data_IF_085648415463
#
_entry.id   IF_085648415463
#
_cell.length_a   1.000
_cell.length_b   1.000
_cell.length_c   1.000
_cell.angle_alpha   90.00
_cell.angle_beta   90.00
_cell.angle_gamma   90.00
#
_symmetry.space_group_name_H-M   'P 1'
#
loop_
_entity.id
_entity.type
_entity.pdbx_description
1 polymer ?
#
# COMPACT_ATOMS: atom_id res chain seq x y z
N UNK A 1 -13.93 8.16 24.03
CA UNK A 1 -12.66 8.22 22.65
C UNK A 1 -12.48 9.73 22.60
N UNK A 2 -11.27 10.25 23.05
CA UNK A 2 -10.84 11.42 22.94
C UNK A 2 -9.97 11.03 21.62
N UNK A 3 -10.50 11.64 20.73
CA UNK A 3 -9.76 12.22 19.35
C UNK A 3 -8.87 13.15 19.42
N UNK A 4 -7.82 13.14 19.26
CA UNK A 4 -6.67 14.17 19.14
C UNK A 4 -6.97 15.04 18.25
N UNK A 5 -6.43 16.32 18.23
CA UNK A 5 -7.04 17.21 16.96
C UNK A 5 -6.07 16.76 15.98
N UNK A 6 -6.55 17.08 14.82
CA UNK A 6 -6.21 17.16 13.38
C UNK A 6 -5.42 18.53 12.95
N UNK A 7 -3.88 18.15 12.20
CA UNK A 7 -3.17 19.30 11.91
C UNK A 7 -4.10 20.13 11.04
N UNK A 8 -3.60 21.45 11.20
CA UNK A 8 -4.23 22.37 9.78
C UNK A 8 -3.42 22.41 8.30
N UNK A 9 -4.69 22.48 7.62
CA UNK A 9 -4.08 22.45 6.27
C UNK A 9 -2.92 23.51 5.56
N UNK A 10 -2.06 22.98 4.62
CA UNK A 10 -0.86 23.52 3.96
C UNK A 10 0.96 23.02 4.47
N UNK A 11 0.84 22.21 5.76
CA UNK A 11 1.84 21.87 5.99
C UNK A 11 2.03 20.36 6.17
N UNK A 12 2.39 19.68 4.99
CA UNK A 12 2.38 18.12 4.90
C UNK A 12 3.20 17.35 6.17
N UNK A 13 3.87 18.50 6.92
CA UNK A 13 4.37 18.09 8.11
C UNK A 13 5.89 17.08 8.05
N UNK A 14 6.89 17.05 9.03
CA UNK A 14 7.66 16.37 8.52
C UNK A 14 7.94 14.83 8.18
N UNK A 15 7.29 14.21 8.16
CA UNK A 15 7.41 12.81 7.44
C UNK A 15 6.55 12.47 6.53
N UNK A 16 6.10 13.50 5.42
CA UNK A 16 5.91 13.28 3.82
C UNK A 16 7.18 13.61 3.13
N UNK A 17 7.82 12.65 2.34
CA UNK A 17 8.92 12.99 1.14
C UNK A 17 8.32 13.43 -0.25
N UNK A 18 7.11 13.55 -0.08
CA UNK A 18 6.35 13.81 -1.72
C UNK A 18 5.03 14.08 -1.20
N UNK A 19 4.79 15.11 -1.93
CA UNK A 19 3.12 15.97 -2.13
C UNK A 19 2.60 14.92 -3.40
N UNK A 20 1.83 14.03 -3.08
CA UNK A 20 0.58 13.91 -4.19
C UNK A 20 -0.34 14.64 -4.47
N UNK A 21 -0.91 15.85 -4.05
CA UNK A 21 -1.59 16.59 -4.11
C UNK A 21 -2.19 17.18 -5.54
N UNK A 22 -1.04 18.00 -5.84
CA UNK A 22 -1.15 18.04 -7.77
C UNK A 22 -0.92 17.39 -8.65
N UNK A 23 -0.72 15.68 -7.86
CA UNK A 23 -0.78 14.68 -9.20
C UNK A 23 -1.80 13.80 -8.86
N UNK A 24 -2.67 14.06 -8.01
CA UNK A 24 -4.34 13.38 -7.49
C UNK A 24 -5.00 12.72 -8.79
N UNK A 25 -5.22 13.61 -9.61
CA UNK A 25 -6.05 13.67 -11.20
C UNK A 25 -5.43 12.53 -11.78
N UNK A 26 -4.19 12.77 -12.44
CA UNK A 26 -3.44 12.26 -12.87
C UNK A 26 -3.10 10.90 -12.75
N UNK A 27 -2.53 10.74 -11.21
CA UNK A 27 -2.76 9.29 -10.91
C UNK A 27 -4.07 8.44 -11.07
N UNK A 28 -5.20 9.09 -10.86
CA UNK A 28 -6.39 8.56 -11.00
C UNK A 28 -6.39 8.14 -12.57
N UNK A 29 -6.42 8.83 -13.76
CA UNK A 29 -6.25 8.72 -15.44
C UNK A 29 -5.59 7.91 -15.57
N UNK A 30 -4.50 7.35 -14.62
CA UNK A 30 -3.44 6.31 -15.44
C UNK A 30 -4.12 5.03 -15.02
N UNK A 31 -4.70 4.63 -14.04
CA UNK A 31 -5.45 3.58 -13.79
C UNK A 31 -6.82 3.22 -14.94
N UNK A 32 -6.96 4.60 -15.57
CA UNK A 32 -7.93 4.57 -16.87
C UNK A 32 -7.23 4.15 -18.04
N UNK A 33 -5.95 4.48 -18.20
CA UNK A 33 -4.98 3.50 -19.06
C UNK A 33 -5.10 2.16 -19.23
N UNK A 34 -4.93 0.94 -20.23
CA UNK A 34 -4.72 0.11 -21.11
C UNK A 34 -3.47 -0.37 -19.66
N UNK A 35 -2.27 0.21 -19.89
CA UNK A 35 -0.94 -0.07 -19.24
C UNK A 35 -1.62 -0.40 -17.02
N UNK A 36 -2.29 0.64 -17.01
CA UNK A 36 -2.57 0.95 -15.44
C UNK A 36 -3.53 -0.05 -15.31
N UNK A 37 -4.49 -0.42 -15.49
CA UNK A 37 -5.93 -1.43 -15.57
C UNK A 37 -4.72 -3.09 -15.50
N UNK A 38 -4.13 -3.01 -16.39
CA UNK A 38 -2.80 -4.33 -16.50
C UNK A 38 -1.69 -3.93 -14.96
N UNK A 39 -1.58 -3.52 -14.82
CA UNK A 39 -0.96 -3.27 -13.58
C UNK A 39 -1.60 -3.00 -12.09
N UNK A 40 -2.72 -2.94 -12.14
CA UNK A 40 -3.99 -2.88 -11.08
C UNK A 40 -4.43 -4.20 -10.86
N UNK A 41 -4.59 -4.71 -12.28
CA UNK A 41 -5.15 -6.44 -11.50
C UNK A 41 -4.31 -7.15 -11.46
N UNK A 42 -2.99 -6.91 -11.33
CA UNK A 42 -1.35 -7.77 -10.81
C UNK A 42 -1.59 -7.61 -9.47
N UNK A 43 -1.34 -6.40 -9.21
CA UNK A 43 -1.36 -5.79 -8.03
C UNK A 43 -2.04 -6.20 -7.09
N UNK A 44 -3.82 -6.49 -7.52
CA UNK A 44 -5.10 -6.76 -6.66
C UNK A 44 -5.16 -8.74 -6.51
N UNK A 45 -4.03 -9.23 -7.47
CA UNK A 45 -4.12 -10.47 -7.38
C UNK A 45 -3.43 -10.91 -6.59
N UNK A 46 -1.71 -10.04 -6.15
CA UNK A 46 -0.77 -10.37 -5.16
C UNK A 46 -1.37 -10.11 -4.05
N UNK A 47 -2.22 -9.34 -3.52
CA UNK A 47 -3.07 -8.51 -2.19
C UNK A 47 -3.73 -10.13 -2.20
N UNK A 48 -5.08 -10.43 -2.82
CA UNK A 48 -5.39 -11.61 -2.90
C UNK A 48 -5.07 -12.76 -2.32
N UNK A 49 -3.82 -12.98 -3.11
CA UNK A 49 -3.19 -14.40 -2.69
C UNK A 49 -2.86 -14.56 -1.18
N UNK A 50 -2.43 -13.55 -0.43
CA UNK A 50 -2.22 -13.64 0.82
C UNK A 50 -2.90 -12.73 1.94
N UNK A 51 -3.91 -12.05 1.49
CA UNK A 51 -5.02 -11.39 2.26
C UNK A 51 -6.36 -12.49 2.46
N UNK A 52 -6.65 -12.84 3.42
CA UNK A 52 -7.81 -13.54 4.08
C UNK A 52 -9.21 -12.60 3.42
N UNK A 53 -10.30 -13.55 3.14
CA UNK A 53 -11.85 -12.91 2.45
C UNK A 53 -11.76 -12.08 4.05
N UNK A 54 -12.82 -11.25 3.65
CA UNK A 54 -12.92 -10.78 5.01
C UNK A 54 -14.70 -11.07 5.82
N UNK A 55 -14.68 -11.33 7.17
CA UNK A 55 -15.95 -11.43 7.98
C UNK A 55 -16.73 -10.51 7.75
N UNK A 56 -18.35 -10.82 7.84
CA UNK A 56 -19.48 -9.64 7.95
C UNK A 56 -18.77 -8.88 9.37
N UNK A 57 -18.62 -7.81 9.05
CA UNK A 57 -17.90 -6.16 9.80
C UNK A 57 -16.74 -5.92 10.18
N UNK A 58 -15.40 -7.02 9.89
CA UNK A 58 -14.58 -6.79 9.75
C UNK A 58 -13.99 -5.59 9.25
N UNK A 59 -12.89 -4.56 9.62
CA UNK A 59 -12.82 -3.58 9.51
C UNK A 59 -11.93 -3.08 9.29
N UNK A 60 -11.27 -2.16 8.00
CA UNK A 60 -9.91 -2.47 7.09
C UNK A 60 -9.59 -0.53 7.52
N UNK A 61 -7.84 -0.35 8.08
CA UNK A 61 -7.31 1.12 7.59
C UNK A 61 -6.43 1.14 6.75
N UNK A 62 -6.56 1.96 5.45
CA UNK A 62 -6.12 2.05 4.70
C UNK A 62 -4.97 3.67 4.55
N UNK A 63 -3.87 3.13 5.23
CA UNK A 63 -2.82 4.13 5.37
C UNK A 63 -2.49 4.46 4.11
N UNK A 64 -2.16 6.04 3.95
CA UNK A 64 -1.75 6.04 2.86
C UNK A 64 -2.65 6.39 1.59
N UNK A 65 -3.73 6.33 2.05
CA UNK A 65 -4.96 6.20 0.56
C UNK A 65 -5.22 6.82 -0.60
N UNK A 66 -4.48 7.94 -0.73
CA UNK A 66 -4.50 8.59 -1.68
C UNK A 66 -5.84 9.08 -2.26
N UNK A 67 -5.95 9.01 -3.22
CA UNK A 67 -7.73 9.27 -3.82
C UNK A 67 -8.37 7.88 -3.66
N UNK A 68 -8.01 7.08 -2.93
CA UNK A 68 -8.82 5.61 -2.28
C UNK A 68 -9.51 4.53 -3.26
N UNK A 69 -8.26 4.59 -3.93
CA UNK A 69 -7.94 3.39 -5.17
C UNK A 69 -8.35 1.94 -4.48
N UNK A 70 -7.05 2.06 -3.83
CA UNK A 70 -6.82 0.96 -2.28
C UNK A 70 -8.42 0.80 -2.08
N UNK A 71 -8.44 1.46 -1.44
CA UNK A 71 -9.81 1.90 -0.12
C UNK A 71 -11.04 0.97 -0.92
N UNK A 72 -11.72 1.63 -2.22
CA UNK A 72 -12.90 1.16 -2.73
C UNK A 72 -12.55 -0.28 -3.56
N UNK A 73 -11.08 -0.92 -3.53
CA UNK A 73 -10.78 -2.43 -3.88
C UNK A 73 -11.24 -2.72 -2.23
N UNK A 74 -10.54 -2.54 -1.08
CA UNK A 74 -10.94 -3.43 -0.21
C UNK A 74 -12.22 -3.55 0.74
N UNK A 75 -12.88 -2.53 0.45
CA UNK A 75 -14.35 -2.26 0.06
C UNK A 75 -15.44 -2.99 -0.30
N UNK A 76 -14.94 -3.30 -2.05
CA UNK A 76 -15.84 -4.29 -2.90
C UNK A 76 -15.51 -5.90 -2.38
N UNK A 77 -14.44 -5.83 -1.50
CA UNK A 77 -14.13 -7.41 -1.03
C UNK A 77 -15.38 -7.32 0.07
N UNK A 78 -16.06 -5.97 1.04
CA UNK A 78 -16.67 -6.43 1.83
C UNK A 78 -16.17 -5.99 3.12
N UNK A 79 -15.21 -5.01 3.36
CA UNK A 79 -14.54 -4.51 4.77
C UNK A 79 -15.31 -3.35 4.68
N UNK A 80 -15.51 -2.84 5.75
CA UNK A 80 -15.47 -1.77 6.17
C UNK A 80 -14.34 -1.00 6.16
N UNK A 81 -14.19 -0.20 5.42
CA UNK A 81 -12.90 0.40 5.37
C UNK A 81 -12.67 2.07 6.06
N UNK A 82 -11.71 2.34 6.65
CA UNK A 82 -11.29 3.70 6.76
C UNK A 82 -10.34 3.87 6.23
N UNK A 83 -10.16 4.99 5.31
CA UNK A 83 -8.89 5.61 4.30
C UNK A 83 -8.15 6.96 5.24
N UNK A 84 -6.77 6.86 5.57
CA UNK A 84 -6.06 8.39 5.94
C UNK A 84 -5.09 8.28 5.06
N UNK A 85 -5.10 10.26 4.88
CA UNK A 85 -3.76 10.48 4.02
C UNK A 85 -4.03 11.48 4.95
N UNK A 86 -2.12 12.22 4.34
CA UNK A 86 -1.91 13.33 5.10
C UNK A 86 -2.12 14.53 4.21
N UNK A 87 -2.10 14.51 3.09
CA UNK A 87 -2.53 15.49 1.79
C UNK A 87 -4.08 15.98 2.04
N UNK A 88 -4.46 16.95 2.37
CA UNK A 88 -6.05 17.45 2.81
C UNK A 88 -6.53 17.47 1.06
N UNK A 89 -6.17 17.51 0.04
CA UNK A 89 -6.31 17.69 -1.28
C UNK A 89 -6.45 16.40 -2.16
N UNK A 90 -5.45 15.38 -1.35
CA UNK A 90 -5.67 13.63 -1.64
C UNK A 90 -7.36 13.45 -1.44
N UNK A 91 -7.14 13.74 0.17
CA UNK A 91 -8.40 13.49 0.89
C UNK A 91 -9.68 13.44 0.48
N UNK A 92 -9.71 15.43 -0.31
CA UNK A 92 -10.69 16.20 -0.78
C UNK A 92 -11.24 15.44 -2.02
N UNK A 93 -10.21 14.90 -2.56
CA UNK A 93 -10.08 13.79 -3.80
C UNK A 93 -11.21 12.33 -3.56
N UNK A 94 -10.47 11.90 -2.69
CA UNK A 94 -11.25 10.67 -2.46
C UNK A 94 -12.65 11.10 -1.95
N UNK A 95 -12.92 11.66 -1.39
CA UNK A 95 -14.15 12.31 -1.20
C UNK A 95 -15.44 12.21 -1.89
N UNK A 96 -14.14 13.15 -3.13
CA UNK A 96 -15.35 13.29 -4.06
C UNK A 96 -16.33 12.43 -4.81
N UNK A 97 -15.58 11.29 -4.66
CA UNK A 97 -15.98 10.28 -5.82
C UNK A 97 -16.66 8.91 -5.02
N UNK A 98 -17.95 8.50 -5.88
CA UNK A 98 -18.64 7.47 -5.13
C UNK A 98 -17.84 5.97 -4.29
N UNK A 99 -17.79 5.61 -2.86
CA UNK A 99 -17.24 5.07 -2.29
C UNK A 99 -17.77 4.27 -0.83
N UNK A 100 -18.82 3.82 -1.34
CA UNK A 100 -19.35 2.94 -0.57
C UNK A 100 -18.95 1.92 0.45
N UNK A 101 -18.90 2.23 1.66
CA UNK A 101 -18.35 1.44 2.83
C UNK A 101 -16.93 1.84 2.84
N UNK A 102 -16.66 3.36 2.25
CA UNK A 102 -15.01 3.87 2.67
C UNK A 102 -15.77 5.18 3.57
N UNK A 103 -14.61 5.48 4.43
CA UNK A 103 -14.68 6.77 5.10
C UNK A 103 -13.47 7.48 5.04
N UNK A 104 -13.21 9.12 4.67
CA UNK A 104 -11.55 9.09 4.02
C UNK A 104 -11.39 9.99 5.50
N UNK A 105 -10.52 10.28 6.17
CA UNK A 105 -9.64 11.31 6.92
C UNK A 105 -8.65 11.89 6.83
N UNK A 106 -8.27 12.99 7.50
CA UNK A 106 -6.97 13.88 6.90
C UNK A 106 -6.01 12.69 8.66
N UNK A 107 -4.87 12.25 8.40
CA UNK A 107 -4.02 11.63 9.37
C UNK A 107 -2.96 11.15 9.06
N UNK A 108 -1.52 11.71 9.57
CA UNK A 108 -0.42 11.26 9.31
C UNK A 108 -0.04 9.94 9.84
N UNK A 109 0.41 9.32 8.92
CA UNK A 109 0.71 7.51 9.53
C UNK A 109 1.89 7.04 10.64
N UNK A 110 2.52 8.45 11.00
CA UNK A 110 3.50 8.12 12.19
C UNK A 110 2.50 8.28 13.49
N UNK A 111 1.78 9.48 13.36
CA UNK A 111 0.34 9.40 14.54
C UNK A 111 -0.91 9.34 14.53
N UNK A 112 -1.60 7.66 14.27
CA UNK A 112 -2.88 7.34 14.04
C UNK A 112 -3.76 7.46 15.23
N UNK A 113 -4.71 8.20 14.58
CA UNK A 113 -6.00 8.96 15.75
C UNK A 113 -6.87 7.83 16.05
N UNK A 114 -6.82 6.73 16.24
CA UNK A 114 -6.98 5.11 16.05
C UNK A 114 -6.55 4.62 17.69
N UNK A 115 -7.36 3.70 18.15
CA UNK A 115 -6.98 2.90 19.52
C UNK A 115 -6.18 2.09 19.03
N UNK A 116 -5.62 1.43 19.62
CA UNK A 116 -4.91 0.39 19.71
C UNK A 116 -5.84 -1.17 19.27
N UNK A 117 -5.65 -2.30 18.37
CA UNK A 117 -6.30 -2.98 18.18
C UNK A 117 -7.89 -2.39 17.41
N UNK A 118 -7.96 -1.70 17.07
CA UNK A 118 -9.51 -1.20 16.23
C UNK A 118 -9.30 -1.75 14.83
N UNK A 119 -8.64 -2.49 14.29
CA UNK A 119 -8.41 -2.79 13.00
C UNK A 119 -8.13 -4.62 12.82
N UNK A 120 -8.95 -5.30 12.42
CA UNK A 120 -8.48 -6.32 11.30
C UNK A 120 -7.75 -6.43 10.70
N UNK A 121 -7.55 -5.81 9.84
CA UNK A 121 -6.04 -5.36 8.72
C UNK A 121 -6.30 -3.80 8.67
N UNK A 122 -4.73 -3.79 8.45
CA UNK A 122 -4.01 -2.12 8.36
C UNK A 122 -3.54 -2.94 7.24
N UNK A 123 -3.67 -1.39 6.00
CA UNK A 123 -2.95 -2.32 4.83
C UNK A 123 -2.39 -0.51 4.77
N UNK A 124 -1.00 -0.36 4.13
CA UNK A 124 -0.45 0.77 3.42
C UNK A 124 0.06 0.16 1.89
N UNK A 125 -0.49 0.71 0.97
CA UNK A 125 -0.42 0.27 -0.70
C UNK A 125 0.63 1.66 -1.06
N UNK A 126 1.78 1.19 -1.58
CA UNK A 126 2.60 2.12 -2.32
C UNK A 126 3.32 3.47 -1.38
N UNK A 127 2.69 3.71 -0.06
CA UNK A 127 2.77 4.57 0.74
C UNK A 127 3.94 4.32 1.49
N UNK A 128 4.82 3.59 1.50
CA UNK A 128 5.99 2.85 2.16
C UNK A 128 6.92 3.97 1.46
N UNK A 129 7.43 4.06 0.30
CA UNK A 129 8.52 4.86 0.19
C UNK A 129 8.58 6.18 0.11
N UNK A 130 7.37 7.01 0.56
CA UNK A 130 7.13 7.90 0.58
C UNK A 130 6.95 8.62 2.00
N UNK A 131 7.27 8.16 3.30
CA UNK A 131 6.76 8.12 4.70
C UNK A 131 8.75 8.48 4.88
N UNK A 132 8.88 9.47 5.46
CA UNK A 132 10.20 9.79 6.07
C UNK A 132 11.11 8.52 6.99
N UNK A 133 9.88 8.51 8.22
CA UNK A 133 9.71 7.34 9.65
C UNK A 133 8.96 6.56 9.06
N UNK A 134 9.87 5.69 8.47
CA UNK A 134 8.75 4.54 8.27
C UNK A 134 8.76 3.54 9.41
N UNK A 135 9.70 3.22 10.41
CA UNK A 135 9.72 2.67 11.49
C UNK A 135 8.25 3.27 12.39
N UNK A 136 8.19 4.41 12.50
CA UNK A 136 7.35 5.17 13.30
C UNK A 136 5.73 4.70 12.57
N UNK A 137 5.85 4.99 11.52
CA UNK A 137 4.47 4.27 10.51
C UNK A 137 4.25 2.99 10.57
N UNK A 138 4.84 1.75 10.57
CA UNK A 138 4.88 0.30 11.31
C UNK A 138 4.70 0.38 12.72
N UNK A 139 4.87 0.88 13.27
CA UNK A 139 4.57 0.83 14.56
C UNK A 139 3.29 0.69 14.89
N UNK A 140 2.50 2.11 14.23
CA UNK A 140 1.57 2.82 14.53
C UNK A 140 0.13 1.96 13.32
N UNK A 141 0.79 1.13 12.49
CA UNK A 141 -0.13 -0.02 12.11
C UNK A 141 0.06 -1.38 12.58
N UNK A 142 0.73 -1.56 13.59
CA UNK A 142 0.75 -2.72 14.20
C UNK A 142 0.13 -2.36 15.71
N UNK A 143 0.24 -1.11 16.07
CA UNK A 143 -0.16 -0.26 17.18
C UNK A 143 -2.12 -0.88 16.99
N UNK A 144 -2.33 -0.51 16.09
CA UNK A 144 -3.66 -0.11 15.06
C UNK A 144 -4.51 -1.39 15.37
N UNK A 145 -3.51 -2.37 14.48
CA UNK A 145 -4.04 -3.86 14.06
C UNK A 145 -4.51 -4.80 15.13
N UNK A 146 -5.54 -5.43 15.40
CA UNK A 146 -6.29 -6.39 15.89
C UNK A 146 -5.05 -7.32 16.50
N UNK A 147 -4.88 -8.05 17.54
CA UNK A 147 -4.00 -9.88 17.71
C UNK A 147 -5.09 -10.34 17.34
N UNK A 148 -3.96 -11.28 16.31
CA UNK A 148 -4.33 -12.08 15.28
C UNK A 148 -4.96 -11.87 13.93
N UNK A 149 -4.61 -9.78 13.78
CA UNK A 149 -5.21 -9.42 12.68
C UNK A 149 -3.81 -9.19 11.67
N UNK A 150 -3.79 -8.51 10.61
CA UNK A 150 -2.92 -8.84 9.49
C UNK A 150 -2.43 -7.08 9.39
N UNK A 151 -1.30 -6.55 9.33
CA UNK A 151 -0.78 -5.98 8.48
C UNK A 151 0.03 -6.19 7.16
N UNK A 152 -0.70 -5.43 5.96
CA UNK A 152 -0.74 -5.93 4.68
C UNK A 152 -0.12 -4.49 4.02
N UNK A 153 1.61 -4.70 3.48
CA UNK A 153 2.09 -3.58 3.12
C UNK A 153 2.62 -4.15 1.78
N UNK A 154 2.35 -2.86 0.46
CA UNK A 154 2.49 -2.74 -0.96
C UNK A 154 3.38 -1.87 -0.78
N UNK A 155 4.59 -2.62 -1.70
CA UNK A 155 5.82 -1.96 -1.80
C UNK A 155 6.44 -1.65 -3.25
N UNK A 156 6.54 -0.28 -3.46
CA UNK A 156 7.43 -0.69 -4.93
C UNK A 156 8.91 -1.20 -4.92
N UNK A 157 9.23 -2.03 -5.68
CA UNK A 157 10.50 -3.15 -6.01
C UNK A 157 11.48 -2.45 -6.17
N UNK A 158 12.32 -1.57 -5.47
CA UNK A 158 13.88 -0.92 -5.78
C UNK A 158 14.40 -1.79 -7.27
N UNK A 159 14.40 -3.04 -6.78
CA UNK A 159 15.26 -4.35 -7.90
C UNK A 159 14.54 -4.54 -9.18
N UNK A 160 13.53 -4.24 -9.48
CA UNK A 160 12.59 -4.59 -11.03
C UNK A 160 12.69 -3.48 -11.76
N UNK A 161 13.14 -3.88 -12.85
CA UNK A 161 13.79 -3.42 -14.02
C UNK A 161 13.44 -1.68 -14.40
N UNK A 162 11.95 -1.47 -14.39
CA UNK A 162 10.74 -0.84 -14.46
C UNK A 162 11.27 0.74 -13.57
N UNK A 163 11.18 0.31 -12.19
CA UNK A 163 11.55 0.94 -11.17
C UNK A 163 13.08 1.14 -10.79
N UNK A 164 13.91 0.76 -11.30
CA UNK A 164 15.22 0.84 -11.61
C UNK A 164 15.31 2.01 -12.89
N UNK A 165 14.94 1.93 -14.00
CA UNK A 165 14.87 2.79 -14.58
C UNK A 165 14.01 4.27 -14.76
N UNK A 166 13.01 4.15 -13.95
CA UNK A 166 12.37 5.09 -13.44
C UNK A 166 13.70 6.15 -12.38
N UNK A 167 13.85 5.12 -11.63
CA UNK A 167 14.99 6.15 -10.65
C UNK A 167 16.17 6.88 -11.22
N UNK A 168 16.54 5.37 -12.59
CA UNK A 168 17.55 6.32 -13.02
C UNK A 168 17.54 7.56 -14.48
N UNK A 169 16.26 7.56 -14.26
CA UNK A 169 15.84 9.39 -14.95
C UNK A 169 15.15 10.28 -14.06
N UNK A 170 15.06 9.65 -12.82
CA UNK A 170 14.96 11.15 -11.93
C UNK A 170 13.10 10.98 -12.03
N UNK A 171 12.49 10.30 -12.82
CA UNK A 171 11.27 10.22 -12.83
C UNK A 171 10.20 10.47 -10.99
N UNK A 172 9.33 11.33 -11.17
CA UNK A 172 8.63 11.49 -10.38
C UNK A 172 7.48 10.61 -9.88
N UNK A 173 6.65 10.35 -8.90
CA UNK A 173 7.62 10.39 -7.81
C UNK A 173 8.95 9.58 -7.00
N UNK A 174 9.49 8.68 -8.06
CA UNK A 174 9.77 7.62 -7.67
C UNK A 174 11.18 8.15 -6.85
N UNK A 175 11.85 8.90 -7.45
CA UNK A 175 13.26 9.72 -7.47
C UNK A 175 13.25 10.29 -6.28
N UNK A 176 11.90 10.70 -5.53
CA UNK A 176 11.63 11.47 -4.59
C UNK A 176 11.35 10.27 -3.46
N UNK A 177 11.49 8.95 -4.05
CA UNK A 177 10.55 7.45 -2.73
C UNK A 177 11.97 6.42 -2.40
N UNK A 178 11.91 6.56 -0.95
CA UNK A 178 12.97 5.47 -0.79
C UNK A 178 12.42 4.23 -0.88
N UNK A 179 12.88 3.28 -2.12
CA UNK A 179 11.79 1.80 -2.72
C UNK A 179 12.96 1.21 -1.98
N UNK A 180 12.54 -0.08 -1.51
CA UNK A 180 13.23 -1.09 -0.83
C UNK A 180 13.19 -2.68 -1.82
N UNK A 181 14.18 -3.33 -1.89
CA UNK A 181 14.51 -4.09 -2.04
C UNK A 181 14.04 -5.57 -1.40
N UNK A 182 12.93 -6.76 -1.84
CA UNK A 182 12.56 -7.57 -1.23
C UNK A 182 13.45 -7.93 -0.11
N UNK A 183 14.54 -8.14 0.16
CA UNK A 183 15.40 -8.38 1.55
C UNK A 183 15.25 -7.68 2.22
N UNK A 184 15.79 -6.29 1.75
CA UNK A 184 15.29 -5.47 2.70
C UNK A 184 13.71 -5.01 3.61
N UNK A 185 12.74 -5.00 2.92
CA UNK A 185 11.52 -4.87 2.85
C UNK A 185 11.42 -6.30 4.30
N UNK A 186 12.10 -7.27 4.23
CA UNK A 186 11.37 -8.59 4.78
C UNK A 186 12.18 -8.59 6.11
N UNK A 187 13.49 -7.97 5.89
CA UNK A 187 14.43 -7.80 7.22
C UNK A 187 13.45 -6.76 8.19
N UNK A 188 13.12 -5.34 8.02
CA UNK A 188 12.72 -4.84 8.46
C UNK A 188 11.19 -5.12 8.64
N UNK A 189 10.55 -6.21 8.20
CA UNK A 189 9.21 -6.65 8.78
C UNK A 189 9.42 -7.18 9.79
N UNK A 190 10.54 -8.36 9.76
CA UNK A 190 10.79 -9.48 10.51
C UNK A 190 10.53 -9.45 12.46
N UNK A 191 10.93 -8.16 12.89
CA UNK A 191 10.60 -7.84 14.14
C UNK A 191 9.33 -7.99 14.75
N UNK A 192 8.37 -7.87 13.75
CA UNK A 192 6.77 -7.99 13.79
C UNK A 192 6.23 -9.44 13.80
N UNK A 193 6.57 -10.28 13.15
CA UNK A 193 6.31 -11.22 12.99
C UNK A 193 6.53 -11.73 11.54
N UNK A 194 5.44 -13.44 11.26
CA UNK A 194 6.31 -14.02 10.18
C UNK A 194 5.64 -13.33 8.98
N UNK A 195 6.39 -13.23 7.92
CA UNK A 195 5.97 -12.42 6.67
C UNK A 195 5.97 -13.22 5.47
N UNK A 196 5.05 -13.28 5.45
CA UNK A 196 5.02 -13.60 3.82
C UNK A 196 5.09 -12.28 3.11
N UNK A 197 5.45 -12.79 1.76
CA UNK A 197 5.38 -11.63 0.56
C UNK A 197 5.51 -12.68 -0.60
N UNK A 198 4.49 -11.80 -1.90
CA UNK A 198 4.52 -12.26 -3.21
C UNK A 198 4.69 -11.13 -3.95
N UNK A 199 5.35 -11.03 -4.97
CA UNK A 199 6.04 -10.04 -6.22
C UNK A 199 5.82 -10.99 -7.55
N UNK A 200 4.80 -10.59 -8.09
CA UNK A 200 3.92 -10.98 -9.70
C UNK A 200 4.36 -10.31 -10.46
N UNK A 201 4.95 -10.48 -11.73
CA UNK A 201 5.04 -9.22 -12.60
C UNK A 201 6.43 -9.18 -13.32
N UNK A 202 6.72 -10.65 -13.23
CA UNK A 202 8.09 -10.79 -14.69
C UNK A 202 7.66 -10.55 -15.71
N UNK A 203 7.89 -9.39 -15.81
CA UNK A 203 8.22 -8.96 -17.70
C UNK A 203 9.56 -9.71 -18.21
N UNK A 204 9.44 -11.09 -18.87
CA UNK A 204 10.04 -11.46 -19.93
C UNK A 204 10.38 -10.41 -20.79
N UNK A 205 11.83 -10.49 -20.95
CA UNK A 205 12.01 -9.08 -21.53
C UNK A 205 12.29 -9.13 -23.07
N UNK A 206 11.49 -9.82 -23.52
CA UNK A 206 10.82 -10.41 -24.89
C UNK A 206 9.53 -10.12 -25.11
N UNK A 207 8.72 -9.87 -24.25
CA UNK A 207 7.13 -9.86 -24.28
C UNK A 207 6.16 -10.89 -24.87
N UNK A 208 6.97 -12.14 -24.52
CA UNK A 208 6.48 -13.05 -24.89
C UNK A 208 5.94 -13.87 -23.58
N UNK A 209 4.43 -13.87 -24.46
CA UNK A 209 3.40 -14.62 -23.47
C UNK A 209 3.68 -15.67 -22.82
N UNK A 210 4.59 -16.29 -21.64
CA UNK A 210 4.22 -17.74 -20.98
C UNK A 210 2.33 -17.89 -20.68
N UNK A 211 1.43 -18.71 -21.23
CA UNK A 211 0.70 -18.49 -20.85
C UNK A 211 -0.01 -18.56 -19.18
N UNK A 212 -1.16 -18.24 -18.88
CA UNK A 212 -1.52 -18.73 -17.76
C UNK A 212 -1.60 -20.24 -16.79
N UNK A 213 -0.79 -21.35 -17.08
CA UNK A 213 -0.45 -22.62 -16.93
C UNK A 213 -0.62 -21.98 -15.23
N UNK A 214 -1.43 -22.96 -14.29
CA UNK A 214 -1.91 -22.71 -13.06
C UNK A 214 -1.02 -22.37 -12.24
N UNK A 215 -1.48 -21.32 -11.79
CA UNK A 215 -0.97 -20.18 -10.66
C UNK A 215 0.18 -21.23 -9.52
N UNK A 216 1.22 -22.14 -9.76
CA UNK A 216 1.85 -22.66 -8.57
C UNK A 216 1.96 -21.25 -7.58
N UNK A 217 1.59 -21.25 -6.55
CA UNK A 217 1.97 -20.68 -5.00
C UNK A 217 3.32 -20.82 -5.10
N UNK A 218 4.19 -20.02 -5.77
CA UNK A 218 5.63 -19.80 -5.24
C UNK A 218 5.42 -18.86 -4.17
N UNK A 219 5.27 -19.18 -2.79
CA UNK A 219 5.70 -19.14 -1.51
C UNK A 219 7.28 -19.05 -1.75
N UNK A 220 7.90 -17.90 -2.44
CA UNK A 220 9.82 -18.55 -2.01
C UNK A 220 9.94 -18.94 -0.66
N UNK A 221 10.57 -20.36 -0.36
CA UNK A 221 11.70 -20.62 0.38
C UNK A 221 12.63 -19.66 0.04
N UNK A 222 13.08 -19.37 0.95
CA UNK A 222 14.48 -18.63 1.78
C UNK A 222 15.52 -19.07 0.52
N UNK A 223 15.42 -17.48 -0.43
CA UNK A 223 16.40 -17.62 -1.44
C UNK A 223 16.12 -17.04 -2.88
N UNK A 224 15.19 -17.02 -3.56
CA UNK A 224 14.99 -16.53 -4.80
C UNK A 224 14.38 -14.77 -4.93
N UNK A 225 15.28 -13.67 -5.03
CA UNK A 225 14.59 -12.72 -5.43
C UNK A 225 13.44 -12.58 -6.27
N UNK A 226 12.07 -11.60 -5.53
CA UNK A 226 11.21 -11.26 -5.85
C UNK A 226 11.35 -10.01 -7.12
N UNK A 227 10.62 -10.75 -8.48
CA UNK A 227 11.50 -9.89 -9.50
C UNK A 227 10.11 -9.05 -9.69
N UNK A 228 9.01 -9.21 -9.35
CA UNK A 228 8.10 -7.71 -9.90
C UNK A 228 8.02 -6.68 -9.13
N UNK A 229 7.54 -5.45 -9.74
CA UNK A 229 7.59 -4.25 -10.23
C UNK A 229 7.11 -3.88 -8.51
N UNK A 230 6.34 -4.20 -7.91
CA UNK A 230 5.54 -4.21 -6.73
C UNK A 230 5.60 -5.27 -5.64
N UNK A 231 5.91 -5.54 -4.67
CA UNK A 231 6.11 -6.58 -3.51
C UNK A 231 4.71 -6.26 -2.68
N UNK A 232 3.87 -7.31 -2.45
CA UNK A 232 2.96 -7.37 -1.54
C UNK A 232 3.54 -8.30 -0.18
N UNK A 233 3.39 -7.87 1.17
CA UNK A 233 4.21 -8.06 2.07
C UNK A 233 2.90 -8.61 3.19
N UNK A 234 2.90 -10.01 3.68
CA UNK A 234 1.46 -10.06 5.11
C UNK A 234 2.21 -10.27 6.47
N UNK A 235 1.77 -9.52 7.13
CA UNK A 235 2.67 -9.55 8.61
C UNK A 235 1.28 -10.14 9.28
N UNK A 236 1.31 -10.78 10.17
CA UNK A 236 0.22 -11.44 11.16
C UNK A 236 0.23 -10.70 12.61
N UNK A 237 -0.30 -9.89 13.71
CA UNK A 237 0.00 -9.56 14.78
C UNK A 237 -0.02 -10.36 16.02
#
# INVERSE_FOLDING_TARGET
MTRRPVRRSGDLGPHCLFDFGPLADEYERWYGTAAGRRHDRRQKADVLSVLKPPRPGDRLLDVGCGTGHWSRFFASLGFAVIGVDISEEVVRVARSRPAPGCVFELADACDLPFAEGSFDVVAAMAVLAFVSDTPSMVKEMFRCAKRGGSVLIGALNRLARINRRRLAKGEQPYASGRLLAPRELRDFLRPFGQVRMVASGVTTPDGSRRAPGRLRRRTSPAGGELAGAFIVAEVRR
#
